data_IF_931464190757
#
_entry.id   IF_931464190757
#
_cell.length_a   1.000
_cell.length_b   1.000
_cell.length_c   1.000
_cell.angle_alpha   90.00
_cell.angle_beta   90.00
_cell.angle_gamma   90.00
#
_symmetry.space_group_name_H-M   'P 1'
#
loop_
_entity.id
_entity.type
_entity.pdbx_description
1 polymer ?
#
# COMPACT_ATOMS: atom_id res chain seq x y z
N UNK A 1 12.84 19.23 21.55
CA UNK A 1 13.24 18.08 21.18
C UNK A 1 12.87 17.01 21.19
N UNK A 2 11.72 16.40 21.08
CA UNK A 2 11.07 15.16 21.08
C UNK A 2 11.69 13.75 21.07
N UNK A 3 11.92 13.58 22.18
CA UNK A 3 12.65 11.98 22.35
C UNK A 3 12.18 11.12 23.54
N UNK A 4 11.91 10.32 22.68
CA UNK A 4 12.16 8.34 23.46
C UNK A 4 11.28 8.73 24.23
N UNK A 5 9.96 8.63 24.15
CA UNK A 5 8.41 8.64 24.85
C UNK A 5 7.11 8.45 23.77
N UNK A 6 7.20 9.67 22.96
CA UNK A 6 6.12 10.67 22.10
C UNK A 6 5.14 10.01 20.99
N UNK A 7 5.35 8.34 20.55
CA UNK A 7 4.16 7.88 20.23
C UNK A 7 2.70 7.80 20.99
N UNK A 8 1.75 9.14 20.87
CA UNK A 8 0.92 8.95 21.66
C UNK A 8 0.22 7.91 22.23
N UNK A 9 -0.07 7.32 23.20
CA UNK A 9 -0.47 6.51 24.45
C UNK A 9 -2.12 6.42 24.55
N UNK A 10 -2.84 7.13 22.86
CA UNK A 10 -4.03 7.48 23.14
C UNK A 10 -4.56 7.45 21.68
N UNK A 11 -3.86 8.10 20.96
CA UNK A 11 -4.47 8.04 19.35
C UNK A 11 -3.02 7.53 18.67
N UNK A 12 -3.63 6.35 17.75
CA UNK A 12 -2.52 5.97 16.85
C UNK A 12 -3.19 6.00 15.40
N UNK A 13 -2.40 6.63 14.48
CA UNK A 13 -2.67 6.93 12.98
C UNK A 13 -1.92 5.64 12.48
N UNK A 14 -3.18 4.94 11.86
CA UNK A 14 -2.53 3.82 11.68
C UNK A 14 -3.12 3.83 9.35
N UNK A 15 -1.68 3.94 9.49
CA UNK A 15 -1.23 4.21 7.59
C UNK A 15 -1.38 2.84 6.84
N UNK A 16 -2.20 2.48 6.20
CA UNK A 16 -2.08 1.57 4.93
C UNK A 16 -1.65 1.88 3.68
N UNK A 17 -0.01 1.56 3.40
CA UNK A 17 0.40 1.59 2.79
C UNK A 17 0.68 0.12 1.97
N UNK A 18 -0.24 0.49 0.51
CA UNK A 18 -0.62 -0.54 -0.89
C UNK A 18 1.10 -0.37 -1.69
N UNK A 19 1.89 -1.46 -1.61
CA UNK A 19 3.16 -1.62 -2.84
C UNK A 19 2.67 -2.76 -3.34
N UNK A 20 3.30 -2.42 -4.85
CA UNK A 20 3.57 -3.38 -6.07
C UNK A 20 4.82 -3.98 -5.29
N UNK A 21 4.38 -5.39 -4.92
CA UNK A 21 5.62 -6.27 -4.62
C UNK A 21 6.01 -7.21 -5.95
N UNK A 22 5.35 -7.32 -7.28
CA UNK A 22 5.58 -7.61 -8.48
C UNK A 22 7.18 -7.73 -8.65
N UNK A 23 7.53 -9.23 -8.83
CA UNK A 23 8.98 -9.68 -8.93
C UNK A 23 9.45 -9.65 -10.43
N UNK A 24 9.06 -8.04 -11.21
CA UNK A 24 10.09 -8.03 -12.34
C UNK A 24 11.23 -7.30 -12.26
N UNK A 25 12.36 -7.69 -12.66
CA UNK A 25 13.62 -7.31 -12.97
C UNK A 25 13.23 -6.60 -14.74
N UNK A 26 13.11 -5.08 -14.68
CA UNK A 26 13.52 -4.52 -15.77
C UNK A 26 11.60 -4.68 -16.19
N UNK A 27 11.76 -4.05 -17.86
CA UNK A 27 10.41 -4.23 -19.00
C UNK A 27 10.39 -5.42 -19.25
N UNK A 28 9.24 -5.94 -19.10
CA UNK A 28 8.58 -7.33 -19.97
C UNK A 28 7.81 -7.26 -20.75
N UNK A 29 7.37 -7.80 -22.15
CA UNK A 29 6.33 -7.97 -22.52
C UNK A 29 5.34 -8.22 -22.42
N UNK A 30 3.93 -8.06 -22.63
CA UNK A 30 2.46 -8.57 -22.01
C UNK A 30 2.41 -10.28 -22.13
N UNK A 31 3.50 -10.61 -23.60
CA UNK A 31 3.15 -12.02 -23.82
C UNK A 31 4.45 -12.80 -22.41
N UNK A 32 5.55 -11.69 -22.73
CA UNK A 32 5.99 -13.03 -21.23
C UNK A 32 5.88 -12.51 -19.54
N UNK A 33 5.16 -11.81 -19.34
CA UNK A 33 3.97 -11.56 -18.22
C UNK A 33 3.06 -12.62 -18.46
N UNK A 34 2.35 -12.96 -19.63
CA UNK A 34 1.32 -14.13 -19.19
C UNK A 34 2.06 -15.81 -19.15
N UNK A 35 3.18 -15.70 -19.77
CA UNK A 35 3.64 -17.31 -19.79
C UNK A 35 4.31 -17.42 -17.94
N UNK A 36 4.41 -16.04 -17.56
CA UNK A 36 5.26 -15.89 -16.38
C UNK A 36 4.09 -15.80 -15.31
N UNK A 37 3.29 -15.76 -15.65
CA UNK A 37 1.72 -15.47 -14.74
C UNK A 37 2.12 -14.36 -13.69
N UNK A 38 2.59 -13.22 -14.15
CA UNK A 38 2.85 -12.14 -13.44
C UNK A 38 2.30 -10.70 -14.15
N UNK A 39 1.20 -11.26 -14.79
CA UNK A 39 0.79 -10.11 -15.18
C UNK A 39 -0.21 -9.03 -14.32
N UNK A 40 -0.29 -7.63 -14.43
CA UNK A 40 -1.35 -7.01 -13.40
C UNK A 40 -0.26 -6.64 -12.36
N UNK A 41 -0.55 -5.77 -11.57
CA UNK A 41 0.03 -5.43 -10.18
C UNK A 41 -0.39 -6.23 -9.09
N UNK A 42 0.65 -6.96 -8.46
CA UNK A 42 0.82 -7.75 -7.23
C UNK A 42 0.62 -7.08 -5.98
N UNK A 43 -0.30 -6.76 -4.94
CA UNK A 43 -0.59 -5.62 -4.45
C UNK A 43 -0.55 -6.33 -2.88
N UNK A 44 0.22 -5.95 -2.11
CA UNK A 44 0.71 -5.73 -0.59
C UNK A 44 -0.19 -5.10 0.01
N UNK A 45 -0.94 -5.26 1.31
CA UNK A 45 -1.24 -4.17 1.92
C UNK A 45 -0.36 -4.39 3.49
N UNK A 46 0.67 -3.09 3.63
CA UNK A 46 1.37 -2.39 4.52
C UNK A 46 0.48 -2.02 5.74
N UNK A 47 0.31 -2.37 6.76
CA UNK A 47 -0.02 -1.45 8.02
C UNK A 47 1.20 -1.02 8.89
N UNK A 48 1.18 0.07 8.58
CA UNK A 48 2.51 1.15 9.18
C UNK A 48 1.67 1.95 10.26
N UNK A 49 2.08 1.94 11.53
CA UNK A 49 1.74 2.68 13.02
C UNK A 49 2.75 4.10 12.44
N UNK A 50 1.99 5.60 12.39
CA UNK A 50 2.61 7.19 11.61
C UNK A 50 2.61 7.45 13.21
N UNK A 51 4.02 7.63 13.44
CA UNK A 51 3.86 8.87 14.95
C UNK A 51 2.95 9.53 14.46
N UNK A 52 2.15 9.90 15.71
CA UNK A 52 1.40 11.25 15.97
C UNK A 52 1.57 11.67 17.05
N UNK A 53 2.09 13.31 17.56
CA UNK A 53 1.99 14.31 18.11
C UNK A 53 0.80 14.86 18.57
N UNK A 54 0.71 14.64 20.42
CA UNK A 54 -0.41 15.15 20.67
C UNK A 54 -0.06 16.53 21.71
N UNK A 55 -0.41 17.98 20.97
CA UNK A 55 -0.15 19.05 21.99
C UNK A 55 0.16 19.87 20.76
N UNK A 56 0.22 21.19 21.10
CA UNK A 56 1.22 22.59 21.03
C UNK A 56 2.91 22.57 20.58
N UNK A 57 3.03 21.20 20.83
CA UNK A 57 4.50 21.32 21.01
C UNK A 57 5.14 21.56 19.09
N UNK A 58 6.25 22.44 19.13
CA UNK A 58 6.86 22.43 17.89
C UNK A 58 7.43 21.50 17.34
N UNK A 59 7.04 20.93 16.46
CA UNK A 59 7.50 19.07 15.86
C UNK A 59 8.87 19.79 14.84
N UNK A 60 9.95 18.40 15.12
CA UNK A 60 10.87 18.43 13.80
C UNK A 60 9.59 17.66 12.79
N UNK A 61 9.60 18.04 11.62
CA UNK A 61 9.02 17.71 10.28
C UNK A 61 9.83 16.33 9.77
N UNK A 62 11.77 16.90 10.15
CA UNK A 62 12.70 15.65 9.78
C UNK A 62 12.33 14.68 10.12
N UNK A 63 12.38 14.53 11.64
CA UNK A 63 12.52 13.91 13.08
C UNK A 63 11.23 12.33 12.60
N UNK A 64 10.11 12.99 12.18
CA UNK A 64 8.86 12.30 11.59
C UNK A 64 8.87 11.52 9.94
N UNK A 65 9.17 12.36 9.32
CA UNK A 65 9.74 11.37 7.88
C UNK A 65 10.79 10.36 8.29
N UNK A 66 12.02 10.77 9.30
CA UNK A 66 12.69 9.35 9.83
C UNK A 66 12.11 8.55 10.14
N UNK A 67 11.70 8.52 11.45
CA UNK A 67 10.49 7.46 11.73
C UNK A 67 9.66 6.87 10.85
N UNK A 68 8.52 7.45 10.14
CA UNK A 68 7.84 6.78 9.53
C UNK A 68 9.03 6.19 8.34
N UNK A 69 9.70 6.58 7.58
CA UNK A 69 10.42 5.61 6.56
C UNK A 69 11.07 4.49 7.36
N UNK A 70 11.98 4.50 8.78
CA UNK A 70 12.25 3.21 9.02
C UNK A 70 11.05 1.96 9.56
N UNK A 71 9.98 2.63 10.21
CA UNK A 71 8.64 1.72 10.09
C UNK A 71 7.96 1.38 8.89
N UNK A 72 8.10 2.27 8.00
CA UNK A 72 7.87 1.66 6.86
C UNK A 72 8.79 0.08 6.14
N UNK A 73 10.56 0.66 6.16
CA UNK A 73 11.50 -0.38 5.63
C UNK A 73 11.30 -1.31 6.43
N UNK A 74 11.05 -1.53 7.84
CA UNK A 74 10.98 -2.45 8.24
C UNK A 74 9.72 -3.81 8.38
N UNK A 75 8.54 -2.44 8.16
CA UNK A 75 7.55 -3.39 7.19
C UNK A 75 7.39 -4.28 6.20
N UNK A 76 8.02 -3.39 5.26
CA UNK A 76 8.55 -3.72 3.66
C UNK A 76 9.42 -4.99 3.61
N UNK A 77 10.43 -4.90 4.33
CA UNK A 77 11.40 -6.46 5.04
C UNK A 77 11.22 -7.44 5.59
N UNK A 78 9.47 -7.24 6.32
CA UNK A 78 9.03 -8.37 6.80
C UNK A 78 8.83 -9.54 6.05
N UNK A 79 8.72 -10.59 6.19
CA UNK A 79 8.07 -11.64 5.14
C UNK A 79 6.92 -11.66 5.05
N UNK A 80 5.67 -10.95 5.82
CA UNK A 80 5.29 -10.33 5.80
C UNK A 80 3.93 -10.32 4.58
N UNK A 81 4.86 -9.48 3.99
CA UNK A 81 4.98 -8.68 2.67
C UNK A 81 4.62 -9.67 1.83
N UNK A 82 5.54 -11.26 1.33
CA UNK A 82 5.44 -11.75 0.58
C UNK A 82 4.51 -13.13 0.66
N UNK A 83 3.96 -12.83 2.35
CA UNK A 83 2.88 -14.59 2.52
C UNK A 83 1.35 -13.34 2.33
N UNK A 84 1.73 -12.30 2.18
CA UNK A 84 0.39 -11.61 1.86
C UNK A 84 -0.36 -12.04 0.52
N UNK A 85 -0.14 -12.11 -0.79
CA UNK A 85 -0.83 -13.09 -1.58
C UNK A 85 -1.00 -14.12 -1.45
N UNK A 86 -0.11 -15.38 -1.06
CA UNK A 86 -0.91 -16.52 -1.05
C UNK A 86 -1.93 -16.50 0.40
N UNK A 87 -1.89 -15.30 0.84
CA UNK A 87 -2.82 -15.37 1.89
C UNK A 87 -4.05 -15.13 1.72
N UNK A 88 -4.30 -14.21 0.95
CA UNK A 88 -5.27 -13.53 0.05
C UNK A 88 -5.83 -15.06 -0.99
N UNK A 89 -4.68 -15.19 -2.06
CA UNK A 89 -5.07 -16.39 -2.65
C UNK A 89 -5.80 -17.86 -2.10
N UNK A 90 -5.77 -17.93 -0.53
CA UNK A 90 -6.27 -19.47 0.12
C UNK A 90 -7.44 -18.38 0.66
N UNK A 91 -7.61 -16.95 1.06
CA UNK A 91 -8.67 -16.41 1.23
C UNK A 91 -10.25 -16.70 0.41
N UNK A 92 -9.63 -16.50 -0.87
CA UNK A 92 -10.34 -16.59 -2.06
C UNK A 92 -11.25 -17.91 -2.26
N UNK A 93 -10.42 -19.02 -1.99
CA UNK A 93 -10.70 -19.82 -2.22
C UNK A 93 -11.78 -20.72 -1.68
N UNK A 94 -11.01 -20.22 0.11
CA UNK A 94 -11.78 -20.82 1.26
C UNK A 94 -13.17 -20.53 1.21
N UNK A 95 -13.06 -18.96 1.11
CA UNK A 95 -14.37 -18.00 1.25
C UNK A 95 -14.94 -17.38 0.11
N UNK A 96 -14.62 -17.38 -1.09
CA UNK A 96 -14.87 -17.08 -2.08
C UNK A 96 -14.85 -15.59 -1.93
N UNK A 97 -15.51 -14.85 -3.19
CA UNK A 97 -15.55 -13.07 -3.46
C UNK A 97 -16.24 -12.63 -2.03
N UNK A 98 -16.98 -12.84 -1.15
CA UNK A 98 -17.64 -12.29 0.17
C UNK A 98 -16.69 -12.67 0.78
N UNK A 99 -15.70 -13.16 1.10
CA UNK A 99 -14.66 -13.42 2.00
C UNK A 99 -13.64 -12.19 2.02
N UNK A 100 -12.71 -11.98 0.66
CA UNK A 100 -12.41 -11.08 0.76
C UNK A 100 -12.70 -9.61 0.68
N UNK A 101 -13.79 -9.60 -0.12
CA UNK A 101 -13.97 -8.38 0.42
C UNK A 101 -14.54 -7.78 1.30
N UNK A 102 -15.40 -8.83 2.82
CA UNK A 102 -15.34 -8.23 4.29
C UNK A 102 -13.46 -8.52 4.47
N UNK A 103 -12.92 -9.32 4.08
CA UNK A 103 -11.22 -8.92 4.51
C UNK A 103 -10.98 -7.72 4.08
N UNK A 104 -11.02 -7.26 3.30
CA UNK A 104 -10.51 -5.73 2.67
C UNK A 104 -11.52 -4.66 2.98
N UNK A 105 -12.52 -5.05 3.34
CA UNK A 105 -12.98 -3.92 4.43
C UNK A 105 -12.95 -4.01 5.59
N UNK A 106 -12.84 -4.52 6.29
CA UNK A 106 -12.15 -4.74 7.46
C UNK A 106 -11.16 -3.87 7.70
N UNK A 107 -10.15 -4.62 6.76
CA UNK A 107 -8.56 -3.62 6.53
C UNK A 107 -8.38 -2.23 6.24
N UNK A 108 -9.35 -1.54 5.61
CA UNK A 108 -9.88 -0.54 5.55
C UNK A 108 -10.71 0.65 6.52
N UNK A 109 -10.99 0.05 6.94
CA UNK A 109 -11.69 0.05 8.05
C UNK A 109 -11.04 0.40 9.79
N UNK A 110 -10.28 -0.08 9.34
CA UNK A 110 -9.04 -0.38 10.65
C UNK A 110 -7.88 0.77 10.55
N UNK A 111 -7.94 1.68 8.94
CA UNK A 111 -7.00 2.28 9.22
C UNK A 111 -7.43 4.12 8.58
N UNK A 112 -6.63 4.75 9.36
CA UNK A 112 -7.45 6.39 9.75
C UNK A 112 -6.64 7.14 7.98
N UNK A 113 -5.69 6.65 7.16
CA UNK A 113 -5.31 6.88 5.65
C UNK A 113 -4.52 6.16 5.08
N UNK A 114 -5.16 6.28 3.55
CA UNK A 114 -4.65 4.85 2.67
C UNK A 114 -3.27 5.29 1.78
N UNK A 115 -2.00 5.29 1.59
CA UNK A 115 -0.87 5.58 0.58
C UNK A 115 -0.98 4.11 -0.43
N UNK A 116 -0.70 4.73 -1.74
CA UNK A 116 -0.75 3.64 -2.82
C UNK A 116 0.18 3.81 -3.73
N UNK A 117 1.48 2.98 -4.10
CA UNK A 117 2.78 3.42 -5.09
C UNK A 117 2.69 2.42 -5.95
N UNK A 118 1.27 2.56 -6.83
CA UNK A 118 1.17 1.40 -7.97
C UNK A 118 1.73 2.56 -9.20
N UNK A 119 3.45 1.90 -9.63
CA UNK A 119 3.68 2.07 -10.65
C UNK A 119 3.21 1.90 -12.08
N UNK A 120 2.65 2.52 -12.51
CA UNK A 120 1.71 2.75 -14.42
C UNK A 120 2.66 2.20 -15.27
N UNK A 121 2.38 2.09 -16.24
CA UNK A 121 3.21 2.07 -17.48
C UNK A 121 3.99 3.55 -17.92
N UNK A 122 5.22 3.63 -18.55
CA UNK A 122 5.66 5.08 -18.87
C UNK A 122 5.79 5.26 -19.99
N UNK A 123 4.79 4.51 -21.24
CA UNK A 123 4.82 4.30 -22.29
C UNK A 123 3.33 5.43 -22.59
N UNK A 124 3.63 6.16 -23.40
CA UNK A 124 2.71 6.87 -24.38
C UNK A 124 0.89 5.78 -24.43
N UNK A 125 -0.02 6.81 -24.03
CA UNK A 125 -1.47 5.55 -24.01
C UNK A 125 -1.83 6.72 -24.78
N UNK A 126 -2.97 5.68 -25.43
CA UNK A 126 -3.97 6.71 -26.42
C UNK A 126 -4.95 5.71 -26.17
N UNK A 127 -6.25 6.57 -25.99
CA UNK A 127 -7.67 6.33 -26.01
C UNK A 127 -8.16 6.53 -27.13
N UNK A 128 -8.96 5.60 -28.28
CA UNK A 128 -9.15 5.94 -29.39
C UNK A 128 -8.45 6.95 -30.45
N UNK A 129 -7.05 6.62 -29.94
CA UNK A 129 -6.38 7.19 -31.56
C UNK A 129 -5.85 8.39 -30.67
N UNK A 130 -6.50 9.17 -29.48
CA UNK A 130 -6.04 10.69 -28.35
C UNK A 130 -5.28 10.46 -27.22
N UNK A 131 -4.00 10.76 -27.49
CA UNK A 131 -2.74 10.68 -26.73
C UNK A 131 -3.05 11.27 -25.49
N UNK A 132 -3.20 10.43 -24.55
CA UNK A 132 -3.73 10.68 -22.91
C UNK A 132 -2.41 11.69 -22.35
N UNK A 133 -2.76 12.62 -22.06
CA UNK A 133 -1.56 13.58 -21.34
C UNK A 133 -1.21 13.05 -19.68
N UNK A 134 -2.37 12.76 -18.92
CA UNK A 134 -2.07 12.28 -17.55
C UNK A 134 -3.56 11.49 -16.99
N UNK A 135 -3.45 10.56 -16.15
CA UNK A 135 -4.18 9.73 -15.93
C UNK A 135 -4.34 9.61 -13.81
N UNK A 136 -5.69 9.76 -13.27
CA UNK A 136 -5.46 9.98 -11.78
C UNK A 136 -6.59 8.64 -11.54
N UNK A 137 -5.89 7.92 -10.30
CA UNK A 137 -6.37 7.13 -9.93
C UNK A 137 -7.60 7.53 -8.54
N UNK A 138 -8.68 7.32 -8.44
CA UNK A 138 -9.93 7.33 -7.46
C UNK A 138 -10.30 6.24 -7.17
N UNK A 139 -10.39 5.89 -5.56
CA UNK A 139 -10.87 5.00 -4.97
C UNK A 139 -12.14 5.01 -4.55
N UNK A 140 -13.51 5.20 -4.48
CA UNK A 140 -14.43 5.11 -4.27
C UNK A 140 -15.49 4.48 -3.47
N UNK A 141 -15.91 4.66 -2.29
CA UNK A 141 -16.20 3.20 -1.72
C UNK A 141 -15.84 2.68 -0.53
N UNK A 142 -14.01 3.25 0.07
CA UNK A 142 -13.33 2.69 0.64
C UNK A 142 -14.03 3.36 1.92
N UNK A 143 -13.81 2.51 3.19
CA UNK A 143 -14.41 3.12 4.36
C UNK A 143 -13.36 3.16 5.07
N UNK A 144 -13.34 4.70 5.10
CA UNK A 144 -12.33 5.52 6.17
C UNK A 144 -13.25 6.80 6.78
#
# INVERSE_FOLDING_TARGET
MVRTGDICSGKHMNLLAMLNTRMVRGYKSIAEMFEAKIWGNHVAFLHAPIPSVSGEEEVDPLYFVIKAKEAMERNKNSMFTYLIEPIISASIYIRGPKGISKLSYTNFRNTTASVTSMIGSTEKIAIAGHQVGSYYFIMPGVPQ
#
